data_IF_120063239087
#
_entry.id   IF_120063239087
#
_cell.length_a   1.000
_cell.length_b   1.000
_cell.length_c   1.000
_cell.angle_alpha   90.00
_cell.angle_beta   90.00
_cell.angle_gamma   90.00
#
_symmetry.space_group_name_H-M   'P 1'
#
loop_
_entity.id
_entity.type
_entity.pdbx_description
1 polymer ?
#
# COMPACT_ATOMS: atom_id res chain seq x y z
N UNK A 1 12.90 11.43 -13.33
CA UNK A 1 11.26 11.36 -13.95
C UNK A 1 10.90 12.60 -13.48
N UNK A 2 10.43 13.40 -14.72
CA UNK A 2 9.55 14.02 -14.51
C UNK A 2 10.83 15.63 -13.46
N UNK A 3 12.10 15.57 -13.37
CA UNK A 3 12.99 16.72 -12.72
C UNK A 3 13.32 16.10 -11.43
N UNK A 4 12.46 15.36 -11.21
CA UNK A 4 12.39 14.19 -9.59
C UNK A 4 13.26 12.94 -9.65
N UNK A 5 14.24 12.77 -8.82
CA UNK A 5 14.91 11.57 -8.53
C UNK A 5 13.92 10.62 -7.79
N UNK A 6 13.58 9.01 -8.16
CA UNK A 6 12.94 8.50 -7.71
C UNK A 6 13.72 7.39 -7.18
N UNK A 7 13.82 7.06 -6.08
CA UNK A 7 14.44 5.93 -5.35
C UNK A 7 13.46 4.82 -5.09
N UNK A 8 14.13 3.58 -5.81
CA UNK A 8 13.64 1.97 -5.75
C UNK A 8 14.41 0.86 -4.88
N UNK A 9 14.00 -0.09 -5.11
CA UNK A 9 15.03 -1.76 -4.57
C UNK A 9 14.39 -2.04 -5.95
N UNK A 10 15.07 -3.05 -6.39
CA UNK A 10 14.74 -3.94 -7.77
C UNK A 10 15.88 -5.45 -7.22
N UNK A 11 15.40 -6.47 -7.65
CA UNK A 11 15.91 -7.87 -7.48
C UNK A 11 14.98 -8.62 -8.34
N UNK A 12 16.19 -10.00 -8.63
CA UNK A 12 15.81 -10.61 -9.02
C UNK A 12 14.99 -10.76 -10.27
N UNK A 13 14.56 -11.58 -11.16
CA UNK A 13 14.26 -12.08 -12.84
C UNK A 13 12.77 -12.54 -12.87
N UNK A 14 12.31 -12.54 -14.26
CA UNK A 14 10.66 -13.49 -14.36
C UNK A 14 9.85 -12.12 -14.73
N UNK A 15 8.64 -12.41 -14.13
CA UNK A 15 7.27 -11.78 -13.97
C UNK A 15 7.46 -10.51 -13.23
N UNK A 16 6.70 -9.61 -13.34
CA UNK A 16 6.98 -8.26 -12.80
C UNK A 16 6.34 -8.59 -11.40
N UNK A 17 7.01 -7.86 -9.91
CA UNK A 17 5.82 -7.33 -9.35
C UNK A 17 6.08 -5.92 -9.10
N UNK A 18 5.47 -5.58 -8.62
CA UNK A 18 5.37 -3.36 -7.88
C UNK A 18 4.85 -3.10 -6.59
N UNK A 19 5.51 -3.59 -5.94
CA UNK A 19 5.21 -3.08 -4.24
C UNK A 19 5.13 -2.08 -3.83
N UNK A 20 3.79 -1.38 -3.57
CA UNK A 20 3.77 -0.21 -3.15
C UNK A 20 3.31 -0.43 -1.89
N UNK A 21 4.49 0.45 -1.14
CA UNK A 21 4.40 0.96 0.27
C UNK A 21 2.96 2.01 0.48
N UNK A 22 2.87 1.54 2.25
CA UNK A 22 1.79 2.83 2.62
C UNK A 22 2.19 3.99 3.22
N UNK A 23 1.13 4.93 3.18
CA UNK A 23 1.51 6.52 3.82
C UNK A 23 2.70 6.62 4.75
N UNK A 24 3.13 7.61 4.95
CA UNK A 24 4.58 7.73 5.39
C UNK A 24 5.70 6.84 5.76
N UNK A 25 5.47 5.75 4.93
CA UNK A 25 6.47 4.23 5.08
C UNK A 25 7.28 4.70 3.52
N UNK A 26 8.12 3.60 3.57
CA UNK A 26 9.17 3.53 2.17
C UNK A 26 9.17 2.14 1.75
N UNK A 27 9.89 1.69 0.57
CA UNK A 27 10.58 0.44 0.19
C UNK A 27 10.75 -0.53 0.96
N UNK A 28 11.23 -0.62 2.17
CA UNK A 28 11.90 -1.12 3.26
C UNK A 28 10.98 -1.25 4.15
N UNK A 29 9.60 -1.57 4.18
CA UNK A 29 8.28 -2.18 4.44
C UNK A 29 7.95 -3.74 3.65
N UNK A 30 9.23 -3.91 2.38
CA UNK A 30 8.82 -4.97 2.42
C UNK A 30 10.11 -6.02 2.54
N UNK A 31 11.36 -5.65 2.99
CA UNK A 31 12.64 -6.28 3.23
C UNK A 31 12.61 -7.57 3.50
N UNK A 32 11.70 -8.24 4.25
CA UNK A 32 11.12 -9.49 4.50
C UNK A 32 11.09 -10.36 3.41
N UNK A 33 9.85 -9.63 2.23
CA UNK A 33 9.72 -10.79 1.15
C UNK A 33 10.49 -10.57 0.36
N UNK A 34 11.07 -9.33 -0.04
CA UNK A 34 11.73 -9.26 -1.63
C UNK A 34 12.56 -10.08 -2.36
N UNK A 35 13.63 -10.67 -0.84
CA UNK A 35 14.11 -12.20 -1.19
C UNK A 35 13.60 -13.07 -1.93
N UNK A 36 12.36 -13.92 -0.93
CA UNK A 36 11.55 -15.19 -1.67
C UNK A 36 11.06 -14.46 -2.51
N UNK A 37 10.51 -13.52 -2.56
CA UNK A 37 9.75 -13.01 -4.05
C UNK A 37 10.55 -13.30 -5.02
N UNK A 38 12.43 -12.45 -4.99
CA UNK A 38 12.89 -12.18 -6.39
C UNK A 38 13.24 -13.68 -6.77
N UNK A 39 13.20 -14.71 -5.99
CA UNK A 39 13.89 -16.06 -6.35
C UNK A 39 13.31 -16.59 -8.45
N UNK A 40 12.06 -16.26 -8.05
CA UNK A 40 11.46 -16.52 -9.50
C UNK A 40 10.49 -15.00 -10.45
N UNK A 41 10.36 -13.78 -9.51
CA UNK A 41 10.06 -12.46 -10.35
C UNK A 41 10.59 -11.43 -10.20
N UNK A 42 10.92 -10.39 -10.96
CA UNK A 42 11.26 -9.25 -11.00
C UNK A 42 11.05 -8.30 -10.67
N UNK A 43 10.90 -8.11 -8.53
CA UNK A 43 10.86 -7.71 -7.92
C UNK A 43 10.95 -6.04 -7.69
N UNK A 44 9.85 -4.97 -8.06
CA UNK A 44 10.35 -3.70 -8.07
C UNK A 44 9.68 -2.79 -7.05
N UNK A 45 10.43 -2.35 -5.77
CA UNK A 45 9.80 -1.51 -4.80
C UNK A 45 9.98 -0.23 -4.69
N UNK A 46 9.35 0.78 -4.95
CA UNK A 46 9.58 2.15 -5.02
C UNK A 46 9.29 2.99 -3.52
N UNK A 47 10.13 3.77 -3.13
CA UNK A 47 9.60 4.66 -2.54
C UNK A 47 8.74 5.89 -3.21
N UNK A 48 7.58 5.99 -2.77
CA UNK A 48 6.63 6.79 -3.49
C UNK A 48 7.53 8.55 -3.24
N UNK A 49 6.64 9.50 -4.71
CA UNK A 49 6.98 10.66 -4.52
C UNK A 49 6.77 11.00 -3.10
N UNK A 50 7.60 11.71 -2.46
CA UNK A 50 7.30 12.45 -0.85
C UNK A 50 7.94 11.51 -0.17
N UNK A 51 8.00 10.30 -0.14
CA UNK A 51 8.20 8.74 0.77
C UNK A 51 9.49 8.75 0.33
N UNK A 52 10.70 8.15 2.06
CA UNK A 52 11.79 7.54 1.96
C UNK A 52 12.68 8.29 1.53
N UNK A 53 13.44 7.54 0.26
CA UNK A 53 14.70 8.53 -0.34
C UNK A 53 14.38 8.68 -1.60
N UNK A 54 12.90 9.03 -2.41
CA UNK A 54 12.20 9.67 -3.51
C UNK A 54 12.58 11.10 -2.86
N UNK A 55 12.47 12.18 -4.39
CA UNK A 55 11.98 13.53 -3.88
C UNK A 55 11.26 13.96 -2.90
N UNK A 56 10.79 15.16 -2.47
CA UNK A 56 9.59 15.95 -1.73
C UNK A 56 8.96 17.26 -2.24
N UNK A 57 8.91 16.88 -4.01
CA UNK A 57 8.51 18.58 -3.91
C UNK A 57 7.35 18.92 -4.00
N UNK A 58 7.16 20.21 -4.21
CA UNK A 58 5.38 20.21 -4.31
C UNK A 58 4.84 20.05 -5.35
N UNK A 59 4.38 18.92 -5.55
CA UNK A 59 3.36 18.21 -6.43
C UNK A 59 2.18 17.48 -6.14
N UNK A 60 1.82 17.18 -7.20
CA UNK A 60 0.45 16.26 -7.06
C UNK A 60 0.59 14.91 -6.35
N UNK A 61 -0.18 14.82 -4.66
CA UNK A 61 -0.29 13.90 -4.23
C UNK A 61 -1.47 12.96 -4.20
N UNK A 62 -2.11 13.32 -5.48
CA UNK A 62 -2.98 12.47 -5.18
C UNK A 62 -3.00 10.59 -5.63
N UNK A 63 -4.28 10.26 -5.26
CA UNK A 63 -3.96 8.37 -5.63
C UNK A 63 -3.83 8.43 -7.09
N UNK A 64 -4.27 9.19 -7.86
CA UNK A 64 -4.22 9.52 -9.55
C UNK A 64 -2.94 9.46 -9.93
N UNK A 65 -2.27 10.36 -9.01
CA UNK A 65 -0.66 11.15 -9.63
C UNK A 65 0.03 10.12 -8.67
N UNK A 66 -0.51 9.32 -7.80
CA UNK A 66 0.72 8.03 -7.45
C UNK A 66 0.87 7.08 -8.82
N UNK A 67 -0.44 6.69 -9.65
CA UNK A 67 -0.60 5.75 -9.93
C UNK A 67 -0.18 6.10 -11.70
N UNK A 68 0.19 7.17 -11.75
CA UNK A 68 1.06 7.66 -13.13
C UNK A 68 2.42 7.67 -12.81
N UNK A 69 2.54 8.05 -11.29
CA UNK A 69 4.27 7.88 -11.35
C UNK A 69 4.45 6.52 -11.31
N UNK A 70 3.86 5.45 -11.23
CA UNK A 70 3.68 4.10 -11.39
C UNK A 70 4.47 3.28 -12.31
N UNK A 71 3.22 4.11 -13.29
CA UNK A 71 3.34 3.67 -14.75
C UNK A 71 4.05 4.21 -15.52
N UNK A 72 4.77 5.74 -14.80
CA UNK A 72 6.19 6.12 -15.46
C UNK A 72 7.07 5.69 -15.38
N UNK A 73 7.32 5.12 -13.84
CA UNK A 73 8.53 4.18 -13.54
C UNK A 73 8.98 2.97 -14.78
N UNK A 74 8.00 2.05 -14.39
CA UNK A 74 7.40 1.09 -15.35
C UNK A 74 8.27 1.37 -16.85
N UNK A 75 7.75 2.28 -17.46
CA UNK A 75 7.93 2.86 -18.55
C UNK A 75 9.53 3.16 -18.95
N UNK A 76 10.11 3.57 -17.47
CA UNK A 76 11.96 3.81 -17.68
C UNK A 76 12.03 2.74 -17.31
N UNK A 77 12.10 1.47 -16.72
CA UNK A 77 12.19 0.19 -16.21
C UNK A 77 12.48 -0.71 -17.40
N UNK A 78 11.37 -0.74 -18.21
CA UNK A 78 10.91 -1.45 -19.75
C UNK A 78 10.36 -2.73 -19.27
N UNK A 79 9.12 -2.16 -18.25
CA UNK A 79 8.25 -3.13 -17.56
C UNK A 79 6.62 -2.76 -18.35
N UNK A 80 6.72 -3.62 -19.53
CA UNK A 80 5.20 -3.65 -19.69
C UNK A 80 4.07 -3.91 -19.11
N UNK A 81 3.59 -4.83 -18.50
CA UNK A 81 3.37 -5.57 -17.73
C UNK A 81 3.39 -6.41 -16.36
N UNK A 82 2.76 -5.91 -14.92
CA UNK A 82 3.12 -5.96 -13.81
C UNK A 82 1.77 -6.61 -13.11
N UNK A 83 2.14 -7.69 -11.62
CA UNK A 83 1.25 -7.62 -10.69
C UNK A 83 1.50 -6.79 -9.63
N UNK A 84 0.61 -5.62 -9.57
CA UNK A 84 1.14 -4.70 -8.17
C UNK A 84 -0.06 -5.21 -6.87
N UNK A 85 1.32 -5.04 -6.42
CA UNK A 85 1.37 -5.48 -4.65
C UNK A 85 1.09 -4.08 -3.94
N UNK A 86 -0.02 -3.86 -3.30
CA UNK A 86 -0.37 -2.64 -2.14
C UNK A 86 -0.82 -2.54 -1.18
N UNK A 87 -0.19 -2.13 -0.10
CA UNK A 87 -0.11 -1.97 1.27
C UNK A 87 -0.80 -0.81 1.61
N UNK A 88 -1.81 -0.77 2.18
CA UNK A 88 -2.58 0.52 2.65
C UNK A 88 -2.64 1.22 1.71
N UNK A 89 -2.29 2.98 2.03
CA UNK A 89 -2.27 3.70 0.52
C UNK A 89 -2.11 2.83 -0.38
N UNK A 90 -0.89 2.25 -0.55
CA UNK A 90 -0.61 1.60 -1.68
C UNK A 90 -1.40 0.60 -2.59
N UNK A 91 -2.47 -0.02 -1.83
CA UNK A 91 -3.50 -0.55 -2.12
C UNK A 91 -4.60 0.01 -2.82
N UNK A 92 -4.83 1.25 -2.50
CA UNK A 92 -5.89 2.42 -3.23
C UNK A 92 -4.95 2.35 -4.39
N UNK A 93 -3.72 2.74 -4.65
CA UNK A 93 -2.53 3.07 -5.16
C UNK A 93 -3.19 2.15 -6.16
N UNK A 94 -2.94 0.78 -5.94
CA UNK A 94 -2.89 -0.39 -7.40
C UNK A 94 -4.39 -0.57 -7.90
N UNK A 95 -5.27 -0.52 -6.91
CA UNK A 95 -6.56 -0.17 -7.77
C UNK A 95 -6.56 1.04 -8.57
N UNK A 96 -6.49 2.14 -7.94
CA UNK A 96 -6.32 3.28 -9.45
C UNK A 96 -5.53 3.04 -10.52
N UNK A 97 -4.40 2.23 -10.41
CA UNK A 97 -3.06 1.81 -11.38
C UNK A 97 -4.42 0.97 -12.56
N UNK A 98 -5.02 -0.36 -11.13
CA UNK A 98 -5.73 -1.00 -12.44
C UNK A 98 -6.57 -0.96 -13.22
N UNK A 99 -7.55 0.22 -12.85
CA UNK A 99 -8.49 1.74 -13.31
C UNK A 99 -8.13 2.20 -14.46
N UNK A 100 -6.76 3.12 -14.15
CA UNK A 100 -5.97 3.91 -14.91
C UNK A 100 -5.00 3.20 -16.54
N UNK A 101 -4.60 2.38 -15.36
CA UNK A 101 -4.02 1.08 -17.23
C UNK A 101 -4.07 0.26 -16.66
N UNK A 102 -5.42 -0.81 -17.29
CA UNK A 102 -5.70 -2.13 -17.25
C UNK A 102 -4.50 -3.22 -18.02
N UNK A 103 -4.28 -2.69 -19.17
CA UNK A 103 -3.14 -3.31 -20.18
C UNK A 103 -1.95 -3.28 -19.72
N UNK A 104 -1.57 -2.88 -18.38
CA UNK A 104 -0.56 -3.20 -17.70
C UNK A 104 -0.98 -3.90 -16.58
N UNK A 105 -2.12 -4.08 -16.15
CA UNK A 105 -2.07 -4.53 -14.79
C UNK A 105 -2.82 -6.30 -14.84
N UNK A 106 -1.92 -6.69 -14.73
CA UNK A 106 -2.15 -8.62 -14.63
C UNK A 106 -2.93 -9.40 -13.12
N UNK A 107 -2.75 -8.77 -12.48
CA UNK A 107 -2.88 -8.96 -11.40
C UNK A 107 -2.83 -7.79 -10.17
N UNK A 108 -3.76 -8.15 -8.99
CA UNK A 108 -3.94 -7.16 -8.05
C UNK A 108 -3.76 -7.91 -7.07
N UNK A 109 -3.21 -7.55 -5.47
CA UNK A 109 -3.07 -7.86 -4.17
C UNK A 109 -3.11 -6.70 -3.75
N UNK A 110 -3.95 -7.08 -2.65
CA UNK A 110 -4.40 -5.58 -1.65
C UNK A 110 -3.84 -6.33 -0.25
N UNK A 111 -3.40 -5.28 0.64
CA UNK A 111 -2.80 -6.05 1.94
C UNK A 111 -3.22 -4.92 2.97
N UNK A 112 -4.26 -4.98 3.93
CA UNK A 112 -4.69 -4.32 4.63
C UNK A 112 -5.13 -2.70 4.01
N UNK A 113 -5.66 -2.38 2.59
CA UNK A 113 -5.89 -1.44 1.69
C UNK A 113 -6.90 -0.74 2.15
N UNK A 114 -6.41 0.72 2.14
CA UNK A 114 -7.32 1.69 2.02
C UNK A 114 -8.20 2.15 0.79
N UNK A 115 -9.02 2.53 0.61
CA UNK A 115 -10.33 3.02 -0.10
C UNK A 115 -11.01 1.63 -0.51
N UNK A 116 -11.72 1.27 0.32
CA UNK A 116 -12.48 0.20 0.37
C UNK A 116 -13.30 0.55 1.04
N UNK A 117 -13.77 1.37 2.32
CA UNK A 117 -14.49 1.95 2.82
C UNK A 117 -14.19 2.53 3.60
N UNK A 118 -14.96 3.52 4.35
CA UNK A 118 -14.64 5.36 5.16
C UNK A 118 -14.16 5.11 6.16
N UNK A 119 -14.17 3.88 6.94
CA UNK A 119 -13.88 3.37 8.42
C UNK A 119 -12.42 3.75 8.24
N UNK A 120 -12.05 4.29 9.41
CA UNK A 120 -10.02 4.83 9.26
C UNK A 120 -9.74 5.02 11.25
N UNK A 121 -8.38 4.59 11.23
CA UNK A 121 -8.07 5.22 12.71
C UNK A 121 -8.34 6.77 13.68
N UNK A 122 -8.73 6.50 14.20
CA UNK A 122 -8.98 8.30 14.77
C UNK A 122 -7.23 9.32 14.99
N UNK A 123 -6.47 8.91 14.69
CA UNK A 123 -4.76 9.32 14.63
C UNK A 123 -5.07 10.15 13.18
N UNK A 124 -5.16 8.95 12.20
CA UNK A 124 -4.99 9.68 10.86
C UNK A 124 -6.15 10.70 10.90
N UNK A 125 -7.63 10.71 11.02
CA UNK A 125 -8.25 11.55 11.08
C UNK A 125 -8.24 12.75 11.56
N UNK A 126 -7.49 13.10 12.69
CA UNK A 126 -7.34 13.58 12.93
C UNK A 126 -5.86 14.39 12.96
N UNK A 127 -4.84 14.12 12.09
CA UNK A 127 -3.81 14.17 11.37
C UNK A 127 -4.22 15.06 10.35
N UNK A 128 -5.57 15.61 9.76
CA UNK A 128 -6.31 16.21 9.06
C UNK A 128 -6.57 17.23 9.22
N UNK A 129 -6.92 17.77 10.68
CA UNK A 129 -7.69 18.87 10.79
C UNK A 129 -6.59 19.83 11.02
N UNK A 130 -6.96 21.09 10.53
CA UNK A 130 -6.24 22.41 11.05
C UNK A 130 -5.33 22.76 12.31
N UNK A 131 -3.82 23.13 12.21
CA UNK A 131 -3.19 22.85 13.56
C UNK A 131 -2.37 21.67 13.53
N UNK A 132 -2.57 20.25 12.48
CA UNK A 132 -2.04 18.98 12.58
C UNK A 132 -0.71 18.96 13.08
N UNK A 133 -0.25 19.81 11.51
CA UNK A 133 1.50 20.01 11.51
C UNK A 133 2.23 20.98 12.67
N UNK A 134 1.22 21.32 13.43
CA UNK A 134 2.15 21.88 14.67
C UNK A 134 2.43 20.55 16.09
N UNK A 135 1.14 20.17 15.98
CA UNK A 135 1.37 18.43 16.70
C UNK A 135 2.15 17.73 15.88
N UNK A 136 2.25 17.41 14.82
CA UNK A 136 3.18 16.76 13.93
C UNK A 136 4.70 17.08 14.00
N UNK A 137 4.84 18.48 14.22
CA UNK A 137 6.15 19.06 14.65
C UNK A 137 6.82 18.43 15.62
N UNK A 138 6.17 18.69 16.82
CA UNK A 138 6.15 18.39 18.31
C UNK A 138 6.72 17.05 18.88
N UNK A 139 5.67 16.13 17.91
CA UNK A 139 5.78 14.69 17.35
C UNK A 139 7.00 14.22 17.40
N UNK A 140 7.68 14.45 15.71
CA UNK A 140 8.90 14.56 15.47
C UNK A 140 9.92 15.29 16.17
N UNK A 141 10.12 16.39 16.91
CA UNK A 141 11.00 16.24 17.75
C UNK A 141 11.42 14.93 18.56
N UNK A 142 10.72 14.87 19.29
CA UNK A 142 11.04 13.45 20.42
C UNK A 142 10.54 12.38 19.31
N UNK A 143 10.41 11.87 18.57
CA UNK A 143 10.25 10.78 17.39
C UNK A 143 11.19 9.71 17.46
N UNK A 144 12.76 10.06 18.38
CA UNK A 144 13.40 9.68 18.13
C UNK A 144 13.34 8.75 19.63
N UNK A 145 12.87 9.27 21.20
CA UNK A 145 12.82 8.39 22.23
C UNK A 145 11.31 8.06 21.95
N UNK A 146 10.27 8.31 21.00
CA UNK A 146 9.33 7.40 20.89
C UNK A 146 9.36 5.98 20.08
N UNK A 147 10.06 6.05 18.73
CA UNK A 147 10.74 4.89 18.46
C UNK A 147 11.81 4.00 18.96
N UNK A 148 12.55 4.30 19.84
CA UNK A 148 13.13 3.73 21.06
C UNK A 148 12.11 2.82 22.52
N UNK A 149 11.14 3.80 22.38
CA UNK A 149 10.12 3.04 23.72
C UNK A 149 9.17 2.02 22.53
N UNK A 150 9.24 2.06 21.25
CA UNK A 150 7.94 1.28 20.44
C UNK A 150 8.65 -0.24 19.93
N UNK A 151 10.29 0.09 19.75
CA UNK A 151 11.29 -1.06 19.14
C UNK A 151 11.56 -2.17 21.02
N UNK A 152 11.41 -1.61 22.00
CA UNK A 152 11.66 -2.39 23.06
C UNK A 152 10.34 -2.63 23.67
N UNK A 153 9.23 -2.14 23.56
CA UNK A 153 7.61 -3.12 23.16
C UNK A 153 7.63 -4.14 22.54
N UNK A 154 7.97 -3.53 20.77
CA UNK A 154 8.00 -4.84 19.93
C UNK A 154 9.07 -6.18 20.50
N UNK A 155 9.95 -5.37 21.22
CA UNK A 155 10.72 -7.24 21.63
C UNK A 155 10.36 -7.41 22.59
N UNK A 156 9.76 -6.92 23.70
CA UNK A 156 8.79 -7.58 24.70
C UNK A 156 7.76 -8.49 24.28
N UNK A 157 6.86 -8.11 23.00
CA UNK A 157 6.01 -8.21 22.54
C UNK A 157 5.85 -9.37 21.28
N UNK A 158 7.55 -9.58 20.94
CA UNK A 158 7.79 -10.59 20.80
C UNK A 158 8.06 -12.04 21.63
N UNK A 159 8.60 -11.98 22.77
CA UNK A 159 8.56 -12.76 23.74
C UNK A 159 7.12 -13.12 24.28
N UNK A 160 6.17 -12.26 24.36
CA UNK A 160 4.82 -13.19 24.89
C UNK A 160 3.87 -13.27 23.59
N UNK A 161 4.71 -13.04 22.07
CA UNK A 161 3.43 -13.47 20.84
C UNK A 161 2.53 -12.20 20.58
N UNK A 162 2.74 -11.00 21.16
CA UNK A 162 1.71 -9.92 20.71
C UNK A 162 2.30 -9.01 19.79
N UNK A 163 1.74 -9.48 19.01
CA UNK A 163 1.83 -9.67 17.41
C UNK A 163 1.81 -8.01 17.13
N UNK A 164 0.97 -7.28 17.35
CA UNK A 164 0.43 -5.82 17.36
C UNK A 164 1.21 -5.03 17.51
N UNK A 165 2.44 -5.27 18.85
CA UNK A 165 3.64 -4.68 19.28
C UNK A 165 4.12 -4.27 18.53
N UNK A 166 4.27 -4.77 17.28
CA UNK A 166 4.79 -4.64 15.55
C UNK A 166 4.27 -3.18 14.90
N UNK A 167 2.75 -3.06 15.06
CA UNK A 167 2.49 -1.72 14.66
C UNK A 167 3.21 -0.50 15.37
N UNK A 168 3.16 -0.81 16.46
CA UNK A 168 3.84 0.25 16.95
C UNK A 168 5.13 1.17 16.85
N UNK A 169 6.27 -0.33 16.36
CA UNK A 169 7.21 -0.07 15.88
C UNK A 169 7.10 0.73 14.48
N UNK A 170 6.72 0.39 13.58
CA UNK A 170 6.10 0.82 12.49
C UNK A 170 5.89 2.40 12.44
N UNK A 171 4.72 2.61 13.79
CA UNK A 171 4.34 4.06 13.47
C UNK A 171 5.34 5.02 13.97
N UNK A 172 6.32 4.21 14.65
CA UNK A 172 7.73 5.12 15.27
C UNK A 172 8.69 5.24 14.46
N UNK A 173 8.66 4.54 13.08
CA UNK A 173 9.54 4.33 12.13
C UNK A 173 8.92 5.82 10.85
N UNK A 174 7.36 5.69 11.16
CA UNK A 174 6.64 6.77 10.33
C UNK A 174 6.70 8.11 10.79
N UNK A 175 6.60 8.48 12.39
CA UNK A 175 6.90 9.29 13.29
C UNK A 175 8.42 10.29 12.47
N UNK A 176 9.47 8.83 12.76
CA UNK A 176 11.06 9.36 12.79
C UNK A 176 11.23 10.08 11.20
N UNK A 177 10.41 9.56 10.21
CA UNK A 177 10.22 10.15 8.86
C UNK A 177 9.98 11.69 8.54
N UNK A 178 9.20 11.79 9.21
CA UNK A 178 8.69 13.62 9.28
C UNK A 178 9.61 14.47 10.58
N UNK A 179 10.46 13.57 11.10
CA UNK A 179 11.10 14.90 11.33
C UNK A 179 11.99 15.81 10.07
N UNK A 180 11.77 15.24 8.67
CA UNK A 180 11.94 16.33 7.62
C UNK A 180 10.83 16.93 7.43
N UNK A 181 10.97 18.17 7.17
CA UNK A 181 10.25 19.30 6.77
C UNK A 181 9.05 18.93 5.88
N UNK A 182 10.30 18.47 4.72
CA UNK A 182 9.42 18.34 3.42
C UNK A 182 8.56 16.55 3.44
N UNK A 183 9.60 15.80 4.00
CA UNK A 183 8.69 14.76 3.72
C UNK A 183 6.96 15.20 4.97
N UNK A 184 7.10 15.62 6.38
CA UNK A 184 6.28 15.95 7.19
C UNK A 184 5.11 16.56 6.13
N UNK A 185 5.40 17.51 5.13
CA UNK A 185 4.71 18.52 4.31
C UNK A 185 4.16 17.26 3.40
N UNK A 186 4.72 16.63 2.46
CA UNK A 186 4.32 15.21 1.63
C UNK A 186 3.44 14.91 1.85
N UNK A 187 3.79 13.68 3.50
CA UNK A 187 2.83 13.31 3.76
C UNK A 187 1.23 13.73 4.40
N UNK A 188 1.19 15.28 5.11
CA UNK A 188 0.09 16.20 5.39
C UNK A 188 -0.99 15.86 4.00
N UNK A 189 -0.07 16.77 2.43
CA UNK A 189 -0.31 16.76 1.73
C UNK A 189 -1.45 15.49 0.96
N UNK A 190 -0.78 14.14 1.31
CA UNK A 190 -0.70 12.63 0.33
C UNK A 190 -2.14 12.44 1.68
N UNK A 191 -1.95 12.70 3.06
CA UNK A 191 -3.17 11.75 4.11
C UNK A 191 -4.88 12.99 3.46
N UNK A 192 -4.39 14.38 3.40
CA UNK A 192 -5.51 15.43 2.97
C UNK A 192 -6.34 15.01 1.18
N UNK A 193 -5.83 14.58 0.66
CA UNK A 193 -5.89 13.88 0.12
C UNK A 193 -6.77 12.67 -0.57
N UNK A 194 -6.73 12.09 0.25
CA UNK A 194 -7.86 10.38 0.44
C UNK A 194 -8.39 10.67 2.04
N UNK A 195 -7.88 11.36 2.85
CA UNK A 195 -8.94 11.38 4.13
C UNK A 195 -9.15 12.71 4.70
N UNK A 196 -10.59 12.98 4.98
CA UNK A 196 -11.35 13.89 5.90
C UNK A 196 -11.11 13.44 7.64
N UNK A 197 -11.93 14.51 7.99
CA UNK A 197 -12.27 14.41 9.29
C UNK A 197 -13.21 12.83 9.90
N UNK A 198 -14.27 12.50 9.00
CA UNK A 198 -15.02 11.25 8.61
C UNK A 198 -14.45 10.24 8.71
N UNK A 199 -13.29 10.14 7.72
CA UNK A 199 -12.44 8.68 7.28
C UNK A 199 -11.78 9.22 5.72
N UNK A 200 -12.01 7.78 5.18
CA UNK A 200 -11.16 8.02 3.69
C UNK A 200 -12.84 8.25 3.19
N UNK A 201 -12.15 9.37 2.56
CA UNK A 201 -12.49 10.26 1.61
C UNK A 201 -12.69 9.68 0.04
N UNK A 202 -11.57 9.19 -0.32
CA UNK A 202 -11.68 8.54 -1.62
C UNK A 202 -11.73 7.15 -1.47
N UNK A 203 -12.85 6.64 -2.34
CA UNK A 203 -13.14 5.24 -2.65
C UNK A 203 -12.98 4.75 -3.76
N UNK A 204 -12.73 3.09 -4.11
CA UNK A 204 -12.73 2.56 -5.25
C UNK A 204 -13.80 1.84 -4.85
N UNK A 205 -14.97 1.90 -4.26
CA UNK A 205 -15.54 0.77 -4.13
C UNK A 205 -16.67 0.50 -5.39
N UNK A 206 -16.88 2.22 -5.64
CA UNK A 206 -17.89 1.88 -7.13
C UNK A 206 -17.18 1.95 -8.27
N UNK A 207 -15.98 1.94 -7.96
CA UNK A 207 -15.13 0.98 -9.30
C UNK A 207 -14.66 -0.16 -9.42
N UNK A 208 -14.87 -1.21 -8.14
CA UNK A 208 -14.69 -2.51 -7.69
C UNK A 208 -15.20 -3.20 -8.89
N UNK A 209 -16.31 -2.90 -9.62
CA UNK A 209 -16.58 -4.14 -10.59
C UNK A 209 -15.81 -4.15 -12.35
N UNK A 210 -14.97 -3.02 -12.00
CA UNK A 210 -14.01 -3.49 -12.85
C UNK A 210 -12.92 -4.36 -13.17
N UNK A 211 -12.84 -4.69 -11.56
CA UNK A 211 -11.91 -5.21 -10.67
C UNK A 211 -12.18 -6.92 -11.10
N UNK A 212 -13.52 -7.02 -11.19
CA UNK A 212 -13.64 -8.57 -11.31
C UNK A 212 -13.23 -9.39 -12.85
N UNK A 213 -12.84 -8.56 -13.93
CA UNK A 213 -11.86 -8.94 -14.54
C UNK A 213 -10.44 -9.06 -14.63
N UNK A 214 -9.94 -8.53 -13.34
CA UNK A 214 -8.49 -8.89 -12.62
C UNK A 214 -8.07 -9.73 -11.55
N UNK A 215 -7.36 -10.40 -11.69
CA UNK A 215 -7.74 -11.68 -10.59
C UNK A 215 -7.08 -11.23 -9.52
N UNK A 216 -7.42 -11.16 -8.47
CA UNK A 216 -7.24 -10.29 -7.20
C UNK A 216 -7.15 -11.35 -5.89
N UNK A 217 -6.14 -10.90 -5.11
CA UNK A 217 -5.79 -11.28 -3.74
C UNK A 217 -6.08 -10.55 -2.96
N UNK A 218 -6.70 -10.66 -1.98
CA UNK A 218 -6.95 -9.35 -0.33
C UNK A 218 -6.00 -10.34 0.83
N UNK A 219 -5.44 -9.59 1.55
CA UNK A 219 -4.82 -10.37 2.78
C UNK A 219 -5.12 -9.28 3.85
N UNK A 220 -5.12 -9.71 4.75
CA UNK A 220 -5.44 -8.75 5.81
C UNK A 220 -5.46 -9.31 7.03
N UNK A 221 -4.58 -8.43 7.92
CA UNK A 221 -4.82 -9.10 9.74
C UNK A 221 -6.02 -9.10 10.17
N UNK A 222 -6.25 -10.04 11.12
CA UNK A 222 -7.75 -9.99 11.99
C UNK A 222 -7.71 -8.80 13.01
N UNK A 223 -6.92 -8.31 13.24
CA UNK A 223 -6.53 -7.14 14.25
C UNK A 223 -6.08 -6.35 14.16
N UNK A 224 -5.94 -5.65 12.48
CA UNK A 224 -5.52 -3.99 12.13
C UNK A 224 -6.53 -3.17 12.75
N UNK A 225 -5.63 -2.34 13.55
CA UNK A 225 -5.85 -1.45 13.99
C UNK A 225 -6.08 0.05 13.58
N UNK A 226 -5.83 -0.08 11.97
CA UNK A 226 -5.68 0.59 11.24
C UNK A 226 -6.85 1.23 10.37
N UNK A 227 -6.98 -0.13 9.24
CA UNK A 227 -8.07 0.13 8.76
C UNK A 227 -8.73 -1.47 8.84
N UNK A 228 -10.19 -1.64 9.36
CA UNK A 228 -10.79 -2.44 9.80
C UNK A 228 -10.75 -3.41 8.69
N UNK A 229 -11.10 -5.19 9.39
CA UNK A 229 -11.07 -6.12 8.26
C UNK A 229 -12.28 -6.23 7.47
N UNK A 230 -13.25 -5.47 8.23
CA UNK A 230 -14.96 -5.96 7.55
C UNK A 230 -14.59 -4.97 6.10
N UNK A 231 -13.57 -4.10 5.96
CA UNK A 231 -13.39 -3.82 4.67
C UNK A 231 -12.76 -4.78 3.48
N UNK A 232 -12.36 -5.64 3.76
CA UNK A 232 -12.11 -6.99 2.98
C UNK A 232 -13.83 -7.98 3.05
N UNK A 233 -14.45 -7.66 3.83
CA UNK A 233 -15.89 -7.63 3.37
C UNK A 233 -16.39 -7.49 2.45
N UNK A 234 -16.45 -5.89 2.15
CA UNK A 234 -17.09 -5.46 1.08
C UNK A 234 -15.94 -6.14 -0.38
N UNK A 235 -15.23 -6.31 -0.49
CA UNK A 235 -14.39 -6.70 -1.32
C UNK A 235 -14.72 -8.54 -1.42
N UNK A 236 -15.17 -9.64 -1.28
CA UNK A 236 -15.79 -10.71 -0.91
C UNK A 236 -16.99 -10.60 -1.44
N UNK A 237 -17.89 -9.11 -1.11
CA UNK A 237 -19.36 -9.50 -1.72
C UNK A 237 -19.36 -8.52 -3.37
N UNK A 238 -18.11 -7.63 -3.57
CA UNK A 238 -18.11 -6.36 -4.99
C UNK A 238 -17.39 -7.35 -5.55
N UNK A 239 -16.44 -8.74 -5.04
CA UNK A 239 -15.52 -9.25 -6.49
C UNK A 239 -15.23 -10.60 -5.77
N UNK A 240 -16.86 -11.47 -6.39
CA UNK A 240 -16.70 -13.28 -5.63
C UNK A 240 -15.50 -13.44 -6.43
N UNK A 241 -14.59 -13.52 -6.88
CA UNK A 241 -13.38 -13.99 -8.13
C UNK A 241 -12.62 -14.22 -6.88
N UNK A 242 -12.68 -12.34 -6.04
CA UNK A 242 -11.13 -12.57 -5.37
C UNK A 242 -10.97 -13.33 -4.26
N UNK A 243 -9.48 -13.80 -4.28
CA UNK A 243 -9.21 -14.71 -3.17
C UNK A 243 -8.98 -13.59 -1.39
N UNK A 244 -9.52 -14.15 -0.61
CA UNK A 244 -9.54 -13.36 0.44
C UNK A 244 -8.62 -14.11 1.76
N UNK A 245 -7.23 -13.95 2.27
CA UNK A 245 -6.48 -14.18 3.03
C UNK A 245 -6.28 -13.62 4.65
N UNK A 246 -6.82 -14.39 5.52
CA UNK A 246 -7.42 -13.80 6.79
C UNK A 246 -5.89 -13.78 7.66
N UNK A 247 -5.12 -13.21 8.00
CA UNK A 247 -3.95 -13.41 8.65
C UNK A 247 -4.66 -13.43 10.19
N UNK A 248 -4.68 -14.24 10.97
CA UNK A 248 -5.15 -14.41 12.61
C UNK A 248 -3.68 -13.55 13.28
N UNK A 249 -4.22 -12.74 13.65
CA UNK A 249 -3.60 -12.31 14.82
C UNK A 249 -2.93 -10.92 14.65
N UNK A 250 -2.46 -11.10 13.28
CA UNK A 250 -1.54 -9.99 12.29
C UNK A 250 -2.32 -8.61 13.04
N UNK A 251 -1.57 -7.51 12.72
CA UNK A 251 -1.89 -6.02 12.80
C UNK A 251 -1.96 -5.81 11.02
N UNK A 252 -1.81 -4.00 11.23
CA UNK A 252 -2.09 -3.91 9.60
C UNK A 252 -0.80 -3.79 8.83
N UNK A 253 0.18 -4.77 9.09
CA UNK A 253 1.42 -5.36 8.60
C UNK A 253 1.66 -6.98 8.67
N UNK A 254 0.84 -7.47 7.74
CA UNK A 254 0.42 -9.00 8.08
C UNK A 254 2.05 -9.30 6.92
N UNK A 255 2.27 -8.88 5.86
CA UNK A 255 3.83 -9.62 5.46
C UNK A 255 4.98 -8.94 6.11
N UNK A 256 4.71 -8.31 7.34
CA UNK A 256 5.73 -8.00 8.36
C UNK A 256 5.41 -9.01 9.51
N UNK A 257 4.78 -9.17 9.82
CA UNK A 257 4.11 -10.13 11.03
C UNK A 257 3.92 -12.03 10.60
N UNK A 258 3.97 -12.20 9.18
CA UNK A 258 4.17 -13.52 8.87
C UNK A 258 4.96 -13.07 7.33
N UNK A 259 5.84 -13.22 7.12
CA UNK A 259 6.26 -12.64 5.73
C UNK A 259 6.92 -14.17 4.92
N UNK A 260 7.05 -15.69 5.41
CA UNK A 260 6.57 -16.44 4.86
C UNK A 260 5.92 -16.90 4.33
N UNK A 261 4.47 -16.70 5.51
CA UNK A 261 3.09 -17.22 5.04
C UNK A 261 2.30 -16.58 4.12
N UNK A 262 3.46 -14.85 4.26
CA UNK A 262 2.58 -14.18 2.95
C UNK A 262 3.36 -13.91 1.44
N UNK A 263 4.73 -14.60 1.32
CA UNK A 263 5.26 -15.36 0.77
C UNK A 263 5.09 -16.33 -0.50
N UNK A 264 4.36 -17.66 0.13
CA UNK A 264 3.62 -18.46 0.21
C UNK A 264 1.92 -18.46 -0.51
N UNK A 265 1.54 -17.27 0.45
CA UNK A 265 0.19 -17.03 -0.32
C UNK A 265 0.31 -16.29 -1.23
N UNK A 266 0.74 -15.44 -1.50
CA UNK A 266 1.04 -14.58 -3.01
C UNK A 266 2.00 -15.19 -4.33
N UNK A 267 2.87 -16.22 -4.21
CA UNK A 267 3.43 -17.03 -4.93
C UNK A 267 2.48 -18.10 -5.74
N UNK A 268 1.62 -19.00 -4.68
CA UNK A 268 0.42 -19.83 -4.59
C UNK A 268 -0.47 -18.98 -5.95
N UNK A 269 -1.13 -17.57 -5.38
CA UNK A 269 -1.72 -17.00 -6.10
C UNK A 269 -1.29 -16.37 -7.60
N UNK A 270 -0.02 -16.35 -7.81
CA UNK A 270 0.70 -15.96 -8.83
C UNK A 270 0.73 -17.13 -9.79
N UNK A 271 0.65 -18.79 -9.03
CA UNK A 271 1.06 -19.77 -9.70
C UNK A 271 -0.66 -20.79 -10.07
N UNK A 272 -1.61 -20.23 -9.73
CA UNK A 272 -2.66 -21.24 -9.83
C UNK A 272 -3.85 -19.68 -10.41
N UNK A 273 -3.28 -18.79 -10.97
CA UNK A 273 -4.51 -17.56 -11.56
C UNK A 273 -3.61 -17.46 -13.04
N UNK A 274 -4.57 -17.03 -13.75
CA UNK A 274 -4.28 -16.93 -14.84
C UNK A 274 -3.88 -15.07 -14.69
N UNK A 275 -3.01 -14.36 -15.72
CA UNK A 275 -2.97 -13.07 -15.56
C UNK A 275 -4.00 -12.31 -16.79
N UNK A 276 -4.50 -11.05 -16.00
CA UNK A 276 -5.19 -10.41 -16.69
C UNK A 276 -4.65 -10.16 -18.34
N UNK A 277 -5.30 -9.89 -19.40
CA UNK A 277 -5.00 -9.49 -20.41
C UNK A 277 -6.05 -8.53 -21.10
N UNK A 278 -6.14 -7.08 -21.05
CA UNK A 278 -7.31 -6.05 -21.57
C UNK A 278 -6.87 -5.77 -22.78
N UNK A 279 -7.62 -5.34 -23.81
CA UNK A 279 -7.42 -5.13 -24.72
C UNK A 279 -8.69 -3.40 -25.15
N UNK A 280 -8.36 -2.91 -25.73
CA UNK A 280 -9.29 -1.83 -25.70
C UNK A 280 -10.69 -2.15 -25.88
N UNK A 281 -10.99 -3.20 -26.66
CA UNK A 281 -12.59 -3.47 -26.61
C UNK A 281 -12.92 -4.22 -25.36
N UNK A 282 -12.53 -4.93 -24.95
CA UNK A 282 -12.82 -5.49 -23.37
C UNK A 282 -13.19 -4.65 -22.48
N UNK A 283 -11.97 -3.76 -22.42
CA UNK A 283 -12.12 -2.80 -21.48
C UNK A 283 -12.84 -1.72 -21.59
N UNK A 284 -13.33 -0.79 -22.90
CA UNK A 284 -14.87 -0.41 -23.38
C UNK A 284 -16.26 -1.17 -23.23
N UNK A 285 -16.04 -2.00 -23.30
CA UNK A 285 -17.15 -3.06 -22.84
C UNK A 285 -17.47 -3.04 -21.39
N UNK A 286 -16.40 -3.15 -20.51
CA UNK A 286 -16.77 -3.23 -18.97
C UNK A 286 -17.28 -1.53 -18.41
N UNK A 287 -16.45 -0.45 -18.86
CA UNK A 287 -16.61 0.48 -18.60
C UNK A 287 -18.29 0.87 -18.65
N UNK A 288 -18.64 0.02 -20.13
CA UNK A 288 -20.04 0.26 -20.42
C UNK A 288 -21.15 -0.19 -19.69
N UNK A 289 -20.77 -1.23 -18.93
CA UNK A 289 -21.40 -1.88 -18.01
C UNK A 289 -21.86 -0.78 -16.61
N UNK A 290 -23.09 -1.04 -16.35
CA UNK A 290 -23.62 -0.24 -15.58
C UNK A 290 -23.55 -1.08 -13.91
N UNK A 291 -23.22 -0.69 -12.84
CA UNK A 291 -23.53 -1.73 -11.38
C UNK A 291 -24.77 -1.52 -11.75
#
# INVERSE_FOLDING_TARGET
>A
MHGHRRAFLRAGSGPALLLVHGIGNNAQTWASVIGPLAEHHTVIAPDLLGHGNSDKPRADYSIAGYANGMRDLLSVLDVEQVTVVGHSLGGGIALQFAYQFPERCQRIVLVGSGGLGPELTAGLRAATLPGAELVLTGLAGVSGVLRAGFKAVEGVGRLVGWKQARDLAEAGEALLALRDVEARRAFLRTLRSVVDARGQAVTAVDRLYLANAIPMLVVWGSRDPIVPISHADIVRTLVPTARVEVFEGAGHWPHIDDPDRFCRVVTDFLRTTEPAAHDRDSWRALLAQQP
#
